data_IF_592319266292
#
_entry.id   IF_592319266292
#
_cell.length_a   1.000
_cell.length_b   1.000
_cell.length_c   1.000
_cell.angle_alpha   90.00
_cell.angle_beta   90.00
_cell.angle_gamma   90.00
#
_symmetry.space_group_name_H-M   'P 1'
#
loop_
_entity.id
_entity.type
_entity.pdbx_description
1 polymer ?
#
# COMPACT_ATOMS: atom_id res chain seq x y z
N UNK A 1 79.62 8.80 -47.46
CA UNK A 1 78.40 9.00 -46.18
C UNK A 1 76.89 9.32 -46.77
N UNK A 2 76.47 7.92 -46.72
CA UNK A 2 75.04 8.16 -46.58
C UNK A 2 74.35 8.44 -45.53
N UNK A 3 72.96 9.26 -45.48
CA UNK A 3 72.47 9.92 -44.83
C UNK A 3 71.65 8.98 -43.53
N UNK A 4 71.30 8.78 -42.45
CA UNK A 4 70.83 8.19 -42.00
C UNK A 4 68.78 8.16 -42.27
N UNK A 5 68.19 6.86 -42.10
CA UNK A 5 67.16 6.68 -42.75
C UNK A 5 66.11 7.71 -41.96
N UNK A 6 65.23 8.17 -42.63
CA UNK A 6 63.92 9.16 -42.11
C UNK A 6 62.83 8.53 -40.75
N UNK A 7 62.97 8.72 -39.38
CA UNK A 7 62.39 7.97 -38.34
C UNK A 7 60.92 8.71 -38.75
N UNK A 8 60.71 7.00 -39.13
CA UNK A 8 59.03 6.71 -39.23
C UNK A 8 58.65 7.47 -38.00
N UNK A 9 57.29 8.44 -37.96
CA UNK A 9 56.80 9.17 -36.43
C UNK A 9 55.80 7.70 -36.41
N UNK A 10 55.89 7.42 -35.43
CA UNK A 10 54.71 6.91 -34.42
C UNK A 10 53.64 7.24 -34.76
N UNK A 11 52.45 7.09 -35.71
CA UNK A 11 50.80 7.32 -34.93
C UNK A 11 49.91 6.92 -34.22
N UNK A 12 49.95 7.98 -33.37
CA UNK A 12 49.55 7.58 -32.07
C UNK A 12 48.22 6.94 -32.53
N UNK A 13 48.41 5.37 -31.88
CA UNK A 13 47.59 4.35 -31.71
C UNK A 13 45.80 5.03 -30.82
N UNK A 14 45.06 5.84 -31.20
CA UNK A 14 43.86 6.37 -30.64
C UNK A 14 43.02 4.92 -30.15
N UNK A 15 43.15 4.87 -28.76
CA UNK A 15 42.71 3.89 -28.35
C UNK A 15 41.31 3.81 -28.32
N UNK A 16 40.71 2.28 -28.75
CA UNK A 16 39.59 2.69 -29.31
C UNK A 16 38.79 3.00 -28.39
N UNK A 17 37.51 3.72 -28.36
CA UNK A 17 36.78 4.07 -27.37
C UNK A 17 35.74 3.14 -27.07
N UNK A 18 35.88 2.56 -25.81
CA UNK A 18 34.58 1.83 -25.86
C UNK A 18 33.45 2.14 -25.58
N UNK A 19 32.82 1.52 -26.44
CA UNK A 19 30.99 1.87 -26.31
C UNK A 19 30.72 2.26 -25.09
N UNK A 20 30.18 2.98 -24.70
CA UNK A 20 29.40 3.59 -23.19
C UNK A 20 28.15 3.12 -23.53
N UNK A 21 28.25 2.11 -22.60
CA UNK A 21 26.98 0.75 -22.39
C UNK A 21 26.16 2.12 -21.35
N UNK A 22 24.72 2.16 -22.24
CA UNK A 22 23.89 2.66 -20.93
C UNK A 22 24.08 2.46 -20.12
N UNK A 23 23.71 3.42 -18.83
CA UNK A 23 23.20 3.04 -17.81
C UNK A 23 21.87 2.90 -17.21
N UNK A 24 21.90 1.67 -16.65
CA UNK A 24 20.22 1.56 -16.12
C UNK A 24 20.36 2.08 -14.70
N UNK A 25 19.26 2.87 -14.24
CA UNK A 25 18.74 2.79 -13.17
C UNK A 25 17.31 2.28 -12.67
N UNK A 26 17.28 1.14 -11.56
CA UNK A 26 15.98 0.57 -11.26
C UNK A 26 15.20 1.41 -10.39
N UNK A 27 14.15 1.97 -10.64
CA UNK A 27 13.48 2.35 -10.39
C UNK A 27 11.76 2.03 -9.55
N UNK A 28 11.49 2.02 -8.41
CA UNK A 28 10.10 1.69 -7.94
C UNK A 28 8.69 2.62 -8.18
N UNK A 29 7.82 2.76 -8.72
CA UNK A 29 7.27 3.50 -9.61
C UNK A 29 5.76 3.39 -8.31
N UNK A 30 5.16 2.10 -8.33
CA UNK A 30 4.23 2.02 -7.61
C UNK A 30 4.31 0.42 -6.76
N UNK A 31 3.56 0.21 -5.88
CA UNK A 31 3.60 -0.99 -5.12
C UNK A 31 2.16 -1.43 -5.07
N UNK A 32 1.65 -2.55 -5.49
CA UNK A 32 0.32 -3.34 -4.95
C UNK A 32 0.26 -4.14 -3.66
N UNK A 33 -0.87 -3.74 -2.78
CA UNK A 33 -0.58 -4.50 -1.56
C UNK A 33 -2.01 -5.10 -1.45
N UNK A 34 -2.35 -6.50 -0.38
CA UNK A 34 -3.13 -6.69 -0.01
C UNK A 34 -3.24 -7.35 1.69
N UNK A 35 -4.12 -6.91 2.38
CA UNK A 35 -4.50 -7.03 4.02
C UNK A 35 -4.84 -8.08 3.76
N UNK A 36 -3.85 -9.15 5.15
CA UNK A 36 -4.22 -10.41 4.94
C UNK A 36 -5.56 -10.63 6.39
N UNK A 37 -5.43 -9.76 7.05
CA UNK A 37 -6.56 -9.53 8.08
C UNK A 37 -7.49 -9.17 7.48
N UNK A 38 -7.98 -8.53 6.84
CA UNK A 38 -9.28 -8.50 5.98
C UNK A 38 -9.87 -9.74 5.51
N UNK A 39 -11.14 -10.54 5.65
CA UNK A 39 -11.55 -11.45 5.60
C UNK A 39 -11.86 -11.23 4.08
N UNK A 40 -11.98 -11.38 3.15
CA UNK A 40 -12.42 -11.01 1.71
C UNK A 40 -11.14 -10.19 0.58
N UNK A 41 -11.68 -10.18 -0.36
CA UNK A 41 -10.86 -9.59 -1.66
C UNK A 41 -11.01 -7.93 -0.95
N UNK A 42 -9.17 -7.50 -0.91
CA UNK A 42 -9.03 -6.19 -0.91
C UNK A 42 -8.02 -6.10 -1.61
N UNK A 43 -7.67 -5.03 -2.06
CA UNK A 43 -6.19 -4.54 -2.91
C UNK A 43 -6.21 -3.21 -2.93
N UNK A 44 -4.90 -2.69 -2.42
CA UNK A 44 -4.46 -1.29 -2.37
C UNK A 44 -3.18 -1.15 -3.62
N UNK A 45 -2.56 -0.18 -3.60
CA UNK A 45 -1.91 0.91 -4.18
C UNK A 45 -1.17 1.58 -3.88
N UNK A 46 0.23 1.42 -3.59
CA UNK A 46 1.02 3.11 -2.66
C UNK A 46 2.41 3.19 -3.68
N UNK A 47 2.14 4.79 -3.89
CA UNK A 47 3.42 5.42 -4.70
C UNK A 47 3.99 5.62 -3.67
N UNK A 48 5.51 5.73 -4.04
CA UNK A 48 6.18 6.27 -3.83
C UNK A 48 6.72 7.86 -4.30
N UNK A 49 6.64 9.22 -2.74
CA UNK A 49 6.65 10.30 -3.48
C UNK A 49 8.21 11.13 -2.87
N UNK A 50 9.12 11.28 -3.50
CA UNK A 50 10.43 11.89 -3.40
C UNK A 50 11.09 10.88 -2.23
N UNK A 51 11.35 10.82 -1.28
CA UNK A 51 12.67 9.73 -1.01
C UNK A 51 11.84 9.65 0.48
N UNK A 52 10.59 10.19 1.20
CA UNK A 52 10.30 9.57 2.34
C UNK A 52 9.23 9.31 2.67
N UNK A 53 8.14 9.94 1.41
CA UNK A 53 6.86 9.47 1.04
C UNK A 53 6.36 8.71 0.45
N UNK A 54 4.74 8.42 0.70
CA UNK A 54 4.21 7.67 0.17
C UNK A 54 2.81 7.88 0.03
N UNK A 55 1.93 7.83 -1.06
CA UNK A 55 0.90 7.89 -0.61
C UNK A 55 -0.08 6.28 -1.16
N UNK A 56 -1.19 6.21 -0.62
CA UNK A 56 -1.64 4.96 -1.01
C UNK A 56 -3.35 4.98 -0.71
N UNK A 57 -4.14 4.00 -1.65
CA UNK A 57 -5.13 3.82 -1.22
C UNK A 57 -5.28 2.44 -1.14
N UNK A 58 -6.38 2.08 -0.26
CA UNK A 58 -7.33 0.86 -0.59
C UNK A 58 -8.52 0.31 -1.07
N UNK A 59 -9.08 -0.31 -1.41
CA UNK A 59 -10.34 -0.69 -1.61
C UNK A 59 -10.26 -2.14 -0.95
N UNK A 60 -11.73 -2.36 0.13
CA UNK A 60 -12.14 -3.61 0.65
C UNK A 60 -13.26 -4.05 0.09
N UNK A 61 -13.77 -5.00 -0.59
CA UNK A 61 -14.47 -5.54 -1.74
C UNK A 61 -15.35 -6.00 -0.85
N UNK A 62 -16.91 -6.33 -0.34
CA UNK A 62 -17.61 -7.01 0.52
C UNK A 62 -17.79 -8.27 0.41
N UNK A 63 -17.48 -9.57 0.99
CA UNK A 63 -17.58 -10.46 0.98
C UNK A 63 -17.83 -11.25 2.44
N UNK A 64 -18.88 -11.84 2.23
CA UNK A 64 -20.04 -12.62 3.42
C UNK A 64 -20.04 -13.42 3.25
N UNK A 65 -20.18 -14.39 4.13
CA UNK A 65 -20.96 -14.67 4.53
C UNK A 65 -21.28 -15.96 4.75
N UNK A 66 -22.68 -15.49 5.32
CA UNK A 66 -23.05 -16.47 6.37
C UNK A 66 -23.87 -17.98 5.22
N UNK A 67 -23.51 -18.80 6.08
CA UNK A 67 -23.38 -19.97 6.26
C UNK A 67 -25.41 -20.42 6.89
N UNK A 68 -26.38 -20.37 6.46
CA UNK A 68 -27.33 -19.80 6.72
C UNK A 68 -27.70 -18.55 7.57
N UNK A 69 -28.85 -18.40 7.26
CA UNK A 69 -29.52 -17.47 7.36
C UNK A 69 -29.92 -16.63 8.94
N UNK A 70 -28.38 -17.01 9.69
CA UNK A 70 -28.28 -16.68 11.14
C UNK A 70 -27.62 -15.33 11.31
N UNK A 71 -26.64 -15.11 10.63
CA UNK A 71 -25.70 -14.28 10.45
C UNK A 71 -24.98 -13.89 9.26
N UNK A 72 -25.20 -12.62 8.79
CA UNK A 72 -24.27 -11.79 8.05
C UNK A 72 -23.17 -10.85 8.60
N UNK A 73 -22.54 -10.79 8.03
CA UNK A 73 -21.04 -9.47 8.21
C UNK A 73 -20.22 -9.26 6.65
N UNK A 74 -20.91 -8.02 6.16
CA UNK A 74 -20.27 -7.28 5.36
C UNK A 74 -19.66 -5.92 5.74
N UNK A 75 -18.51 -5.93 4.79
CA UNK A 75 -18.08 -4.51 5.02
C UNK A 75 -17.20 -4.08 3.81
N UNK A 76 -17.68 -3.50 3.18
CA UNK A 76 -16.86 -2.33 2.03
C UNK A 76 -16.45 -1.23 2.50
N UNK A 77 -15.04 -1.21 2.27
CA UNK A 77 -14.38 -0.29 2.96
C UNK A 77 -13.46 0.94 1.52
N UNK A 78 -13.10 1.61 1.50
CA UNK A 78 -12.33 2.62 0.63
C UNK A 78 -10.97 3.65 1.79
N UNK A 79 -9.85 3.64 1.48
CA UNK A 79 -8.92 3.93 2.19
C UNK A 79 -7.92 5.05 1.52
N UNK A 80 -7.60 5.94 2.25
CA UNK A 80 -6.54 6.60 1.85
C UNK A 80 -5.34 6.89 2.94
N UNK A 81 -4.18 7.01 2.30
CA UNK A 81 -3.15 6.93 3.31
C UNK A 81 -2.14 7.88 2.86
N UNK A 82 -1.08 8.61 3.97
CA UNK A 82 -0.01 9.15 3.70
C UNK A 82 1.07 8.87 4.74
N UNK A 83 2.16 8.26 4.03
CA UNK A 83 2.56 7.77 4.97
C UNK A 83 4.39 8.70 4.58
N UNK A 84 5.08 8.92 6.22
CA UNK A 84 6.46 9.10 6.26
C UNK A 84 7.46 7.97 6.56
N UNK A 85 8.34 7.80 5.51
CA UNK A 85 9.59 6.34 5.89
C UNK A 85 10.61 6.98 6.49
N UNK A 86 11.19 6.53 7.90
CA UNK A 86 12.40 6.62 8.47
C UNK A 86 13.35 5.79 7.43
N UNK A 87 14.48 6.77 7.31
CA UNK A 87 15.81 6.13 6.86
C UNK A 87 16.68 5.57 8.11
N UNK A 88 16.66 4.40 8.18
CA UNK A 88 17.67 4.45 9.51
C UNK A 88 18.51 4.79 9.14
N UNK A 89 19.08 5.47 10.57
CA UNK A 89 20.05 5.81 11.23
C UNK A 89 21.35 5.33 10.59
N UNK A 90 21.63 4.04 10.81
CA UNK A 90 22.67 3.12 10.68
C UNK A 90 22.72 2.43 9.44
N UNK A 91 22.57 3.25 7.99
CA UNK A 91 22.55 2.45 7.03
C UNK A 91 21.53 1.26 6.58
N UNK A 92 20.89 0.96 7.67
CA UNK A 92 20.07 -0.29 7.49
C UNK A 92 19.20 -0.13 6.51
N UNK A 93 18.99 0.80 6.19
CA UNK A 93 16.96 1.08 5.55
C UNK A 93 17.35 2.66 4.56
N UNK A 94 18.25 2.23 3.97
CA UNK A 94 18.94 3.19 2.89
C UNK A 94 17.39 3.38 1.69
N UNK A 95 17.22 4.23 1.52
CA UNK A 95 16.50 4.72 0.35
C UNK A 95 17.04 4.16 -1.40
N UNK A 96 17.06 3.24 -1.35
CA UNK A 96 18.07 3.33 -3.07
C UNK A 96 16.26 3.61 -3.79
N UNK A 97 16.36 3.74 -4.76
CA UNK A 97 15.53 4.56 -5.94
C UNK A 97 14.56 3.18 -5.98
N UNK A 98 15.23 1.97 -5.81
CA UNK A 98 14.63 0.42 -6.57
C UNK A 98 14.18 -0.27 -5.29
N UNK A 99 14.51 0.43 -4.03
CA UNK A 99 13.95 -0.06 -2.61
C UNK A 99 13.28 0.60 -1.53
N UNK A 100 12.25 1.28 -1.71
CA UNK A 100 11.37 2.45 -0.98
C UNK A 100 10.37 1.65 -0.12
N UNK A 101 9.84 1.88 0.06
CA UNK A 101 8.76 1.27 1.44
C UNK A 101 9.41 0.26 2.28
N UNK A 102 10.32 0.18 2.83
CA UNK A 102 10.74 -0.53 3.63
C UNK A 102 11.32 0.25 5.14
N UNK A 103 11.30 -0.81 5.87
CA UNK A 103 11.82 -0.25 7.60
C UNK A 103 10.49 0.73 8.33
N UNK A 104 10.31 1.72 9.06
CA UNK A 104 9.18 2.11 9.94
C UNK A 104 9.01 3.20 9.28
N UNK A 105 7.77 3.25 9.25
CA UNK A 105 7.12 4.49 9.05
C UNK A 105 5.83 5.20 9.84
N UNK A 106 5.13 6.22 9.50
CA UNK A 106 3.97 6.63 10.70
C UNK A 106 3.41 7.32 9.34
N UNK A 107 2.27 7.58 9.38
CA UNK A 107 1.13 7.60 8.59
C UNK A 107 0.25 8.68 8.83
N UNK A 108 -1.10 9.07 8.30
CA UNK A 108 -2.04 9.15 8.62
C UNK A 108 -3.15 8.90 7.89
N UNK A 109 -4.20 8.35 8.12
CA UNK A 109 -5.26 7.80 7.18
C UNK A 109 -6.82 8.52 7.36
N UNK A 110 -7.28 8.23 6.13
CA UNK A 110 -8.90 8.67 6.27
C UNK A 110 -9.44 7.90 5.50
N UNK A 111 -10.43 7.36 5.54
CA UNK A 111 -11.56 6.42 4.51
C UNK A 111 -12.57 6.26 5.14
N UNK A 112 -13.67 4.94 4.41
CA UNK A 112 -15.16 5.24 4.90
C UNK A 112 -15.52 4.14 4.34
N UNK A 113 -16.99 3.30 4.71
CA UNK A 113 -17.36 2.45 3.75
C UNK A 113 -19.05 2.53 4.57
N UNK A 114 -19.24 1.38 4.18
CA UNK A 114 -20.74 0.37 4.56
C UNK A 114 -20.00 -0.87 5.26
N UNK A 115 -21.36 -1.30 6.52
CA UNK A 115 -21.42 -2.37 6.84
C UNK A 115 -22.66 -3.22 6.93
N UNK A 116 -22.65 -4.21 6.72
CA UNK A 116 -23.90 -5.18 7.57
C UNK A 116 -23.48 -5.83 8.19
N UNK A 117 -24.09 -6.16 9.49
CA UNK A 117 -23.87 -7.13 10.51
C UNK A 117 -24.98 -7.60 11.02
N UNK A 118 -25.20 -8.46 10.74
CA UNK A 118 -26.62 -9.77 11.31
C UNK A 118 -26.36 -10.22 12.52
N UNK A 119 -27.10 -10.98 13.52
CA UNK A 119 -26.82 -11.87 14.27
C UNK A 119 -28.08 -12.83 14.73
N UNK A 120 -28.71 -13.68 14.06
CA UNK A 120 -29.91 -14.11 14.13
C UNK A 120 -31.24 -13.23 13.50
N UNK A 121 -31.88 -12.54 14.46
CA UNK A 121 -33.23 -12.24 14.50
C UNK A 121 -32.79 -10.02 14.41
N UNK A 122 -31.68 -10.14 14.54
CA UNK A 122 -31.08 -8.52 14.58
C UNK A 122 -30.18 -8.14 14.00
N UNK A 123 -30.03 -7.27 13.47
CA UNK A 123 -29.48 -6.49 11.97
C UNK A 123 -29.03 -5.04 12.60
N UNK A 124 -27.86 -4.87 12.25
CA UNK A 124 -27.12 -3.20 11.96
C UNK A 124 -26.63 -3.02 10.87
N UNK A 125 -27.52 -2.10 9.96
CA UNK A 125 -26.49 -1.75 8.69
C UNK A 125 -26.36 -0.12 8.70
N UNK A 126 -24.90 0.06 8.64
CA UNK A 126 -24.55 1.16 8.71
C UNK A 126 -23.10 1.99 7.42
N UNK A 127 -23.27 2.96 7.95
CA UNK A 127 -21.70 3.98 7.18
C UNK A 127 -21.11 4.42 7.97
N UNK A 128 -19.72 4.41 7.50
CA UNK A 128 -18.80 4.44 8.41
C UNK A 128 -17.85 5.61 7.77
N UNK A 129 -17.13 6.65 8.84
CA UNK A 129 -16.28 7.54 8.20
C UNK A 129 -14.91 7.12 9.43
N UNK A 130 -13.90 6.59 8.89
CA UNK A 130 -12.46 6.53 9.87
C UNK A 130 -11.22 7.13 9.57
N UNK A 131 -10.80 7.91 10.08
CA UNK A 131 -9.53 8.57 10.49
C UNK A 131 -8.33 8.99 11.70
N UNK A 132 -7.13 8.73 11.34
CA UNK A 132 -6.51 8.63 12.41
C UNK A 132 -4.65 9.21 12.03
N UNK A 133 -4.05 8.25 12.49
CA UNK A 133 -2.27 7.84 12.60
C UNK A 133 -2.38 6.48 12.75
N UNK A 134 -1.50 5.92 11.90
CA UNK A 134 -0.85 4.42 12.14
C UNK A 134 0.49 4.43 11.67
N UNK A 135 1.46 3.61 12.52
CA UNK A 135 2.53 3.03 12.52
C UNK A 135 2.83 1.84 11.53
N UNK A 136 4.01 2.00 10.73
CA UNK A 136 3.98 1.08 9.37
C UNK A 136 5.36 0.28 9.76
N UNK A 137 5.50 -0.82 9.31
CA UNK A 137 6.95 -1.66 9.58
C UNK A 137 6.85 -2.68 8.29
N UNK A 138 7.65 -2.00 7.70
CA UNK A 138 7.69 -2.69 6.40
C UNK A 138 9.15 -3.40 6.09
N UNK A 139 9.22 -4.58 5.78
CA UNK A 139 10.33 -5.77 5.45
C UNK A 139 10.06 -6.43 4.68
N UNK A 140 11.51 -6.47 3.85
CA UNK A 140 11.26 -7.39 2.38
C UNK A 140 11.67 -8.97 2.89
N UNK A 141 10.78 -9.64 1.89
CA UNK A 141 10.27 -11.09 2.09
C UNK A 141 11.02 -11.86 0.74
N UNK A 142 11.24 -13.54 0.92
CA UNK A 142 11.69 -14.23 -0.05
C UNK A 142 12.68 -14.29 -0.17
N UNK A 143 13.41 -15.04 -0.66
CA UNK A 143 15.11 -15.32 -1.13
C UNK A 143 15.63 -14.30 -2.06
N UNK A 144 14.75 -13.89 -2.94
CA UNK A 144 15.46 -12.62 -3.77
C UNK A 144 14.98 -10.92 -3.56
N UNK A 145 14.05 -10.68 -2.23
CA UNK A 145 13.45 -9.87 -1.71
C UNK A 145 12.95 -8.82 -2.50
N UNK A 146 12.10 -9.53 -3.32
CA UNK A 146 11.52 -9.16 -4.43
C UNK A 146 9.99 -8.96 -4.25
N UNK A 147 9.36 -8.98 -2.80
CA UNK A 147 8.23 -9.17 -2.38
C UNK A 147 8.57 -8.31 -0.68
N UNK A 148 7.40 -7.48 -0.41
CA UNK A 148 7.57 -7.18 1.04
C UNK A 148 6.31 -7.68 2.19
N UNK A 149 6.77 -7.66 3.03
CA UNK A 149 5.51 -7.19 4.59
C UNK A 149 5.46 -6.53 5.56
N UNK A 150 4.17 -5.79 5.10
CA UNK A 150 3.86 -4.51 5.26
C UNK A 150 2.79 -5.17 7.25
N UNK A 151 3.28 -4.69 8.36
CA UNK A 151 2.88 -4.76 9.48
C UNK A 151 1.94 -2.79 9.88
N UNK A 152 1.26 -3.10 10.23
CA UNK A 152 0.71 -2.01 10.50
C UNK A 152 -0.29 -1.73 11.46
N UNK A 153 -0.28 -0.85 12.27
CA UNK A 153 -1.01 -0.47 13.41
C UNK A 153 -1.33 1.02 13.46
N UNK A 154 -3.14 1.27 13.67
CA UNK A 154 -3.61 2.80 14.01
C UNK A 154 -4.29 2.90 15.40
N UNK A 155 -4.86 4.37 15.39
CA UNK A 155 -5.29 4.71 16.30
C UNK A 155 -6.15 5.80 15.73
N UNK A 156 -7.54 6.16 15.75
CA UNK A 156 -8.04 6.84 15.24
C UNK A 156 -9.47 6.84 15.92
N UNK A 157 -10.36 7.50 15.01
CA UNK A 157 -11.75 7.87 15.16
C UNK A 157 -12.73 6.98 14.04
N UNK A 158 -13.66 6.57 14.70
CA UNK A 158 -14.63 5.74 13.60
C UNK A 158 -15.94 7.11 14.02
N UNK A 159 -16.36 7.62 13.35
CA UNK A 159 -17.46 8.28 13.00
C UNK A 159 -18.84 6.86 12.14
N UNK A 160 -20.27 6.82 13.05
CA UNK A 160 -20.87 5.69 12.15
C UNK A 160 -22.15 6.17 12.43
N UNK A 161 -22.35 5.69 11.39
CA UNK A 161 -24.32 5.96 11.62
C UNK A 161 -24.97 4.78 11.39
N UNK A 162 -25.31 4.28 12.06
CA UNK A 162 -26.41 2.63 12.47
C UNK A 162 -27.83 2.88 12.56
N UNK A 163 -28.30 1.94 11.61
CA UNK A 163 -29.52 1.13 11.76
C UNK A 163 -30.08 -0.33 12.11
N UNK A 164 -31.18 -0.36 13.03
CA UNK A 164 -31.56 -1.10 13.10
C UNK A 164 -32.58 -2.17 12.11
N UNK A 165 -32.57 -3.03 11.68
CA UNK A 165 -32.85 -4.14 11.30
C UNK A 165 -33.42 -5.75 11.41
N UNK A 166 -34.94 -5.49 10.90
CA UNK A 166 -35.07 -7.20 11.65
C UNK A 166 -35.32 -7.58 10.37
N UNK A 167 -34.44 -8.91 10.07
CA UNK A 167 -34.52 -9.82 8.51
C UNK A 167 -35.96 -10.78 8.94
N UNK A 168 -36.52 -10.65 7.72
CA UNK A 168 -37.62 -11.51 7.60
C UNK A 168 -36.97 -13.06 7.70
N UNK A 169 -38.12 -13.99 7.84
CA UNK A 169 -38.12 -15.62 7.35
C UNK A 169 -37.33 -16.45 6.40
N UNK A 170 -37.44 -15.39 5.07
CA UNK A 170 -36.63 -15.59 4.01
C UNK A 170 -35.86 -14.33 3.38
N UNK A 171 -35.59 -13.96 3.75
CA UNK A 171 -34.27 -12.61 3.89
C UNK A 171 -34.29 -12.24 2.53
N UNK A 172 -35.98 -12.00 1.79
CA UNK A 172 -35.88 -11.29 1.09
C UNK A 172 -36.14 -10.15 1.12
N UNK A 173 -36.42 -9.43 1.85
CA UNK A 173 -37.22 -8.09 2.41
C UNK A 173 -36.14 -7.85 4.03
N UNK A 174 -35.49 -6.86 3.76
CA UNK A 174 -34.58 -6.11 5.04
C UNK A 174 -35.92 -4.96 5.55
N UNK A 175 -36.45 -5.57 6.38
CA UNK A 175 -37.28 -4.35 7.12
C UNK A 175 -36.33 -3.96 7.95
N UNK A 176 -37.36 -2.51 7.72
CA UNK A 176 -36.10 -1.37 8.63
C UNK A 176 -37.40 -1.16 9.90
N UNK A 177 -36.99 -1.53 10.94
CA UNK A 177 -38.15 -1.61 12.39
C UNK A 177 -38.94 0.09 12.26
N UNK A 178 -39.79 -0.26 12.06
CA UNK A 178 -40.50 1.47 12.21
C UNK A 178 -40.50 1.84 13.69
N UNK A 179 -40.04 3.35 13.10
CA UNK A 179 -39.69 4.11 14.26
C UNK A 179 -38.05 4.06 14.40
N UNK A 180 -37.67 3.58 14.12
CA UNK A 180 -36.25 3.11 14.54
C UNK A 180 -35.47 4.66 14.27
N UNK A 181 -34.96 5.20 15.27
CA UNK A 181 -34.21 6.62 14.88
C UNK A 181 -32.97 6.30 14.39
N UNK A 182 -32.12 6.33 13.37
CA UNK A 182 -30.74 6.41 12.76
C UNK A 182 -29.76 6.81 14.09
N UNK A 183 -29.01 6.07 14.57
CA UNK A 183 -28.51 6.07 15.71
C UNK A 183 -26.60 6.74 14.93
N UNK A 184 -26.47 7.45 15.96
CA UNK A 184 -24.81 7.96 15.86
C UNK A 184 -23.95 7.49 16.96
N UNK A 185 -22.90 7.02 16.08
CA UNK A 185 -21.55 6.72 17.21
C UNK A 185 -20.60 7.21 16.64
N UNK A 186 -19.57 7.14 18.02
CA UNK A 186 -18.25 7.89 17.44
C UNK A 186 -17.72 6.83 18.67
N UNK A 187 -16.67 6.71 17.60
CA UNK A 187 -15.70 5.47 18.41
C UNK A 187 -14.22 5.95 18.18
N UNK A 188 -13.60 6.49 19.91
CA UNK A 188 -11.78 6.56 19.61
C UNK A 188 -11.17 5.12 20.29
N UNK A 189 -9.85 4.95 19.19
CA UNK A 189 -9.03 3.86 19.57
C UNK A 189 -8.85 2.81 19.10
N UNK A 190 -7.72 1.98 18.74
CA UNK A 190 -7.51 0.98 17.90
C UNK A 190 -8.33 0.84 16.34
N UNK A 191 -8.42 1.84 15.22
CA UNK A 191 -9.05 1.39 14.14
C UNK A 191 -8.22 0.65 12.96
N UNK A 192 -7.04 0.60 13.30
CA UNK A 192 -6.44 0.03 12.35
C UNK A 192 -5.81 -0.96 12.48
N UNK A 193 -5.78 -1.92 12.15
CA UNK A 193 -4.57 -3.03 12.10
C UNK A 193 -4.58 -4.08 10.62
N UNK A 194 -3.10 -4.15 10.28
CA UNK A 194 -3.28 -4.91 9.54
C UNK A 194 -1.46 -5.54 8.92
N UNK A 195 -1.79 -6.88 7.94
CA UNK A 195 -0.42 -7.37 7.85
C UNK A 195 -0.84 -7.91 6.39
N UNK A 196 0.17 -6.88 5.36
CA UNK A 196 -0.28 -6.39 3.80
C UNK A 196 1.00 -7.35 2.84
N UNK A 197 0.89 -8.31 2.29
CA UNK A 197 1.75 -8.49 1.25
C UNK A 197 2.06 -7.28 0.17
N UNK A 198 3.19 -6.86 -0.21
CA UNK A 198 3.60 -6.09 -0.93
C UNK A 198 4.29 -6.28 -2.32
N UNK A 199 3.60 -6.36 -3.56
CA UNK A 199 4.67 -6.41 -4.25
C UNK A 199 4.93 -5.05 -5.22
N UNK A 200 6.05 -4.79 -5.46
CA UNK A 200 6.65 -3.17 -5.78
C UNK A 200 6.75 -3.54 -7.24
N UNK A 201 6.33 -2.73 -8.00
CA UNK A 201 6.22 -2.60 -9.24
C UNK A 201 7.63 -1.16 -9.55
N UNK A 202 8.60 -2.38 -10.25
CA UNK A 202 10.59 -1.43 -10.61
C UNK A 202 10.08 -1.91 -11.94
N UNK A 203 10.69 -0.71 -12.66
CA UNK A 203 11.07 -0.51 -14.12
C UNK A 203 12.42 -0.05 -14.15
N UNK A 204 12.76 -0.31 -14.91
CA UNK A 204 14.72 0.20 -15.31
C UNK A 204 14.63 1.56 -16.25
N UNK A 205 14.86 2.23 -15.98
CA UNK A 205 15.13 3.51 -16.52
C UNK A 205 16.46 3.65 -16.82
N UNK A 206 16.86 4.28 -18.27
CA UNK A 206 17.61 4.39 -19.23
C UNK A 206 18.21 6.23 -18.36
N UNK A 207 19.62 6.36 -17.18
CA UNK A 207 19.85 7.46 -17.02
C UNK A 207 20.46 8.32 -18.31
N UNK A 208 20.03 9.34 -18.87
CA UNK A 208 20.62 10.39 -19.43
C UNK A 208 21.99 10.60 -18.84
N UNK A 209 22.78 9.81 -19.85
CA UNK A 209 24.81 10.36 -19.41
C UNK A 209 24.92 11.69 -19.52
N UNK A 210 24.78 12.60 -18.54
CA UNK A 210 25.17 13.59 -18.42
C UNK A 210 26.67 13.57 -19.46
N UNK A 211 26.81 14.28 -20.22
CA UNK A 211 27.80 14.71 -20.88
C UNK A 211 28.39 15.52 -19.69
N UNK A 212 29.72 15.36 -19.41
CA UNK A 212 30.79 16.19 -18.37
C UNK A 212 31.88 17.00 -19.59
#
# INVERSE_FOLDING_TARGET
>A
ILPPPPRLALIPQTEPVSPVLPEYERQMILAGRTNLLVPGLNFGVEIPVGRHFSIGADYWYPWWLAKSNKYCGEMLGWFIDGKYWFTGRNGKYEWTRDDKLKGHALGIYAGGGYYDYQKRKSGYQGEYIDFGVDYTFGMPIGRKKWMRMEFNVGVGCILTQARHYTPTSDWADLIKDPGVKQNYYTFFGPTRAGISFVLPLIVKRQIKGGAR
#
